data_IF_828303055971
#
_entry.id   IF_828303055971
#
_cell.length_a   1.000
_cell.length_b   1.000
_cell.length_c   1.000
_cell.angle_alpha   90.00
_cell.angle_beta   90.00
_cell.angle_gamma   90.00
#
_symmetry.space_group_name_H-M   'P 1'
#
loop_
_entity.id
_entity.type
_entity.pdbx_description
1 polymer ?
#
# COMPACT_ATOMS: atom_id res chain seq x y z
N UNK A 1 -6.28 -13.29 4.99
CA UNK A 1 -4.79 -13.66 4.19
C UNK A 1 -4.71 -13.06 3.03
N UNK A 2 -4.30 -11.32 3.22
CA UNK A 2 -4.01 -10.77 1.98
C UNK A 2 -2.97 -11.65 1.26
N UNK A 3 -3.28 -11.76 -0.02
CA UNK A 3 -2.48 -12.40 -1.14
C UNK A 3 -1.37 -11.55 -1.92
N UNK A 4 -1.46 -10.27 -2.23
CA UNK A 4 -1.15 -9.21 -2.81
C UNK A 4 -1.41 -7.91 -2.37
N UNK A 5 -0.91 -6.85 -2.41
CA UNK A 5 -0.55 -5.41 -2.49
C UNK A 5 0.04 -4.61 -3.65
N UNK A 6 -0.16 -3.75 -4.64
CA UNK A 6 0.35 -2.95 -5.32
C UNK A 6 0.59 -1.78 -4.37
N UNK A 7 2.02 -0.86 -5.00
CA UNK A 7 2.00 0.31 -4.21
C UNK A 7 2.52 1.17 -5.60
N UNK A 8 2.25 2.43 -5.85
CA UNK A 8 3.16 3.35 -7.13
C UNK A 8 4.41 3.72 -5.63
N UNK A 9 5.36 3.52 -5.91
CA UNK A 9 6.59 4.41 -5.40
C UNK A 9 7.33 5.31 -5.98
N UNK A 10 7.18 6.20 -5.55
CA UNK A 10 7.71 7.75 -6.23
C UNK A 10 8.92 8.21 -5.11
N UNK A 11 10.15 8.06 -5.89
CA UNK A 11 11.27 8.55 -4.97
C UNK A 11 11.83 9.83 -5.51
N UNK A 12 10.99 10.66 -6.37
CA UNK A 12 11.25 11.93 -7.06
C UNK A 12 11.95 11.85 -8.40
N UNK A 13 12.66 10.90 -8.24
CA UNK A 13 13.83 10.70 -9.68
C UNK A 13 12.94 9.47 -10.61
N UNK A 14 12.34 8.54 -10.23
CA UNK A 14 11.41 7.67 -11.02
C UNK A 14 10.87 7.10 -9.91
N UNK A 15 9.58 6.57 -10.72
CA UNK A 15 8.51 5.86 -10.16
C UNK A 15 8.47 4.08 -10.45
N UNK A 16 8.10 3.15 -9.26
CA UNK A 16 8.34 1.95 -9.65
C UNK A 16 6.83 1.34 -9.12
N UNK A 17 6.75 0.12 -9.73
CA UNK A 17 5.39 -0.73 -8.88
C UNK A 17 6.30 -1.16 -7.72
N UNK A 18 5.57 -1.08 -6.44
CA UNK A 18 5.67 -1.91 -5.35
C UNK A 18 5.08 -2.91 -4.67
N UNK A 19 5.46 -4.42 -5.11
CA UNK A 19 4.54 -5.49 -5.13
C UNK A 19 5.11 -6.02 -3.10
N UNK A 20 4.10 -6.34 -2.63
CA UNK A 20 3.93 -7.17 -1.15
C UNK A 20 3.35 -7.85 -1.37
N UNK A 21 3.39 -8.85 -0.14
CA UNK A 21 2.58 -10.52 -0.39
C UNK A 21 2.47 -10.55 1.23
N UNK A 22 1.53 -11.38 1.91
CA UNK A 22 1.06 -11.80 2.67
C UNK A 22 1.45 -10.21 4.24
N UNK A 23 2.06 -10.93 5.17
CA UNK A 23 2.21 -9.64 6.37
C UNK A 23 2.83 -8.49 6.23
N UNK A 24 3.79 -8.34 4.67
CA UNK A 24 3.96 -7.35 4.60
C UNK A 24 3.18 -6.24 3.33
N UNK A 25 2.39 -6.76 3.04
CA UNK A 25 0.55 -6.56 2.17
C UNK A 25 -0.14 -5.89 3.35
N UNK A 26 -0.15 -6.54 4.20
CA UNK A 26 -1.19 -6.05 5.78
C UNK A 26 -0.12 -5.56 6.59
N UNK A 27 1.11 -5.08 6.48
CA UNK A 27 1.64 -3.61 7.09
C UNK A 27 1.75 -2.71 6.36
N UNK A 28 1.86 -2.75 5.07
CA UNK A 28 1.50 -1.60 4.38
C UNK A 28 0.15 -0.56 4.43
N UNK A 29 -0.89 -2.10 4.48
CA UNK A 29 -2.60 -1.30 4.54
C UNK A 29 -2.56 -0.74 6.23
N UNK A 30 -1.87 -1.27 7.10
CA UNK A 30 -2.16 -1.46 8.50
C UNK A 30 -2.95 -2.09 9.24
N UNK A 31 -2.58 -3.11 9.02
CA UNK A 31 -3.85 -4.02 9.44
C UNK A 31 -3.08 -5.17 10.42
N UNK A 32 -2.22 -5.03 10.52
CA UNK A 32 -1.29 -5.54 11.60
C UNK A 32 -1.29 -4.78 12.90
N UNK A 33 -1.91 -3.76 12.95
CA UNK A 33 -2.37 -2.68 14.20
C UNK A 33 -4.18 -3.59 15.00
N UNK A 34 -3.71 -3.86 15.96
CA UNK A 34 -4.85 -4.44 17.03
C UNK A 34 -6.08 -3.83 16.96
N UNK A 35 -6.27 -2.23 15.98
CA UNK A 35 -7.46 -2.04 16.12
C UNK A 35 -7.72 -1.93 14.29
N UNK A 36 -7.36 -2.97 13.80
CA UNK A 36 -7.48 -3.10 12.48
C UNK A 36 -8.86 -3.22 12.07
N UNK A 37 -9.88 -2.63 11.77
CA UNK A 37 -11.08 -3.55 11.97
C UNK A 37 -11.43 -4.02 10.58
N UNK A 38 -10.64 -3.00 9.77
CA UNK A 38 -10.66 -3.87 8.42
C UNK A 38 -10.18 -4.77 8.11
N UNK A 39 -9.49 -6.18 8.82
CA UNK A 39 -8.80 -7.20 8.77
C UNK A 39 -9.83 -7.85 8.72
N UNK A 40 -10.19 -7.59 9.95
CA UNK A 40 -11.88 -8.24 10.80
C UNK A 40 -13.06 -8.31 9.76
N UNK A 41 -13.04 -7.08 9.35
CA UNK A 41 -14.60 -7.11 8.53
C UNK A 41 -14.17 -7.62 7.22
N UNK A 42 -12.91 -7.69 6.94
CA UNK A 42 -12.62 -8.59 5.38
C UNK A 42 -12.80 -9.93 5.72
N UNK A 43 -11.81 -10.94 7.22
CA UNK A 43 -12.42 -12.36 7.03
C UNK A 43 -13.36 -12.63 7.22
N UNK A 44 -14.72 -12.03 8.39
CA UNK A 44 -15.54 -12.40 8.63
C UNK A 44 -16.69 -12.14 7.67
N UNK A 45 -16.47 -11.15 6.55
CA UNK A 45 -17.90 -10.87 6.30
C UNK A 45 -17.65 -11.37 4.38
N UNK A 46 -16.11 -11.06 4.09
CA UNK A 46 -16.55 -11.05 2.44
C UNK A 46 -15.43 -12.51 2.03
N UNK A 47 -14.63 -12.80 3.02
CA UNK A 47 -13.50 -14.03 2.59
C UNK A 47 -12.80 -13.59 1.87
N UNK A 48 -12.70 -12.91 0.78
CA UNK A 48 -11.57 -12.65 -0.15
C UNK A 48 -12.28 -11.08 -0.98
N UNK A 49 -11.46 -9.94 -0.67
CA UNK A 49 -11.56 -9.00 -1.47
C UNK A 49 -10.75 -8.34 -2.53
N UNK A 50 -11.16 -8.11 -3.75
CA UNK A 50 -9.81 -7.52 -4.37
C UNK A 50 -10.50 -5.83 -4.65
N UNK A 51 -9.71 -5.00 -4.25
CA UNK A 51 -9.66 -3.37 -4.83
C UNK A 51 -8.71 -3.45 -6.05
N UNK A 52 -9.34 -2.10 -6.85
CA UNK A 52 -8.53 -2.13 -8.47
C UNK A 52 -8.98 -0.35 -8.07
N UNK A 53 -7.80 0.26 -7.75
CA UNK A 53 -7.56 1.53 -7.57
C UNK A 53 -7.69 2.07 -9.32
N UNK A 54 -8.91 2.96 -10.11
CA UNK A 54 -8.92 3.34 -11.27
C UNK A 54 -8.75 4.85 -11.53
N UNK A 55 -8.63 5.25 -10.12
CA UNK A 55 -8.69 7.04 -10.37
C UNK A 55 -6.56 7.58 -10.22
N UNK A 56 -6.63 8.39 -9.47
CA UNK A 56 -5.37 9.45 -9.70
C UNK A 56 -4.68 8.91 -8.40
N UNK A 57 -3.57 8.49 -8.61
CA UNK A 57 -2.84 7.93 -7.53
C UNK A 57 -2.36 9.49 -6.60
N UNK A 58 -2.79 10.15 -6.88
CA UNK A 58 -2.31 11.72 -6.75
C UNK A 58 -3.25 12.46 -6.11
N UNK A 59 -4.43 12.71 -6.47
CA UNK A 59 -5.68 12.91 -5.80
C UNK A 59 -6.99 12.24 -5.19
N UNK A 60 -6.92 12.19 -4.02
CA UNK A 60 -7.74 11.51 -2.95
C UNK A 60 -9.54 11.35 -3.84
N UNK A 61 -9.45 12.31 -4.10
CA UNK A 61 -10.84 12.93 -4.63
C UNK A 61 -11.41 12.14 -5.96
N UNK A 62 -10.12 11.67 -6.61
CA UNK A 62 -10.44 10.96 -8.02
C UNK A 62 -10.21 9.67 -8.04
N UNK A 63 -10.75 9.05 -6.80
CA UNK A 63 -9.91 7.88 -6.48
C UNK A 63 -10.86 6.97 -6.86
N UNK A 64 -11.28 6.54 -8.05
CA UNK A 64 -12.38 5.13 -8.60
C UNK A 64 -11.79 3.80 -7.88
N UNK A 65 -12.20 3.15 -7.25
CA UNK A 65 -11.81 2.03 -6.44
C UNK A 65 -13.36 0.77 -7.12
N UNK A 66 -13.29 0.01 -7.54
CA UNK A 66 -13.55 -1.14 -7.82
C UNK A 66 -13.46 -2.18 -6.89
N UNK A 67 -14.43 -2.58 -6.08
CA UNK A 67 -13.92 -3.95 -4.94
C UNK A 67 -15.63 -4.83 -5.60
N UNK A 68 -14.52 -6.14 -5.29
CA UNK A 68 -14.72 -7.29 -5.64
C UNK A 68 -14.91 -8.38 -4.75
N UNK A 69 -16.22 -8.72 -4.38
CA UNK A 69 -15.80 -9.87 -3.22
C UNK A 69 -16.30 -11.36 -3.71
N UNK A 70 -16.37 -12.39 -2.78
CA UNK A 70 -16.84 -13.42 -3.29
C UNK A 70 -19.20 -13.29 -3.40
N UNK A 71 -19.40 -12.59 -2.67
CA UNK A 71 -20.90 -12.00 -2.79
C UNK A 71 -21.35 -10.72 -3.66
N UNK A 72 -20.64 -10.29 -4.27
CA UNK A 72 -20.48 -9.01 -5.34
C UNK A 72 -20.22 -9.25 -6.33
N UNK A 73 -21.45 -9.05 -6.55
CA UNK A 73 -21.29 -9.24 -8.60
C UNK A 73 -21.84 -7.74 -8.67
N UNK A 74 -21.39 -7.15 -8.46
CA UNK A 74 -21.86 -5.17 -8.77
C UNK A 74 -22.78 -5.06 -10.33
N UNK A 75 -23.62 -5.88 -10.53
CA UNK A 75 -24.60 -4.91 -11.46
C UNK A 75 -24.85 -3.76 -10.74
N UNK A 76 -24.42 -2.46 -11.11
CA UNK A 76 -24.67 -1.02 -10.98
C UNK A 76 -26.16 -0.45 -10.44
N UNK A 77 -26.37 -0.89 -8.37
CA UNK A 77 -27.29 0.06 -8.93
C UNK A 77 -27.21 -0.11 -6.85
N UNK A 78 -27.12 0.75 -6.74
CA UNK A 78 -27.17 1.28 -4.48
C UNK A 78 -26.27 0.40 -3.79
N UNK A 79 -24.57 0.92 -3.43
CA UNK A 79 -23.71 0.72 -2.65
C UNK A 79 -24.81 0.50 -0.97
N UNK A 80 -24.39 -0.51 -0.64
CA UNK A 80 -25.32 -0.71 0.66
C UNK A 80 -24.30 -0.21 1.31
N UNK A 81 -24.98 0.33 2.39
CA UNK A 81 -24.45 0.86 4.01
C UNK A 81 -22.93 0.39 3.94
N UNK A 82 -22.72 -1.22 4.19
CA UNK A 82 -21.75 -1.37 4.34
C UNK A 82 -20.52 -1.74 3.49
N UNK A 83 -20.75 -1.60 2.28
CA UNK A 83 -19.90 -1.35 1.09
C UNK A 83 -19.37 -0.06 1.19
N UNK A 84 -20.17 0.82 1.56
CA UNK A 84 -19.64 2.03 1.60
C UNK A 84 -18.57 2.55 3.11
N UNK A 85 -18.87 1.79 3.85
CA UNK A 85 -18.07 1.67 5.04
C UNK A 85 -16.65 0.94 4.40
N UNK A 86 -17.26 -0.28 4.01
CA UNK A 86 -15.68 -1.17 4.05
C UNK A 86 -14.53 -0.22 2.68
N UNK A 87 -15.33 0.33 1.47
CA UNK A 87 -14.38 1.61 0.57
C UNK A 87 -13.87 2.83 1.55
N UNK A 88 -14.26 3.12 2.71
CA UNK A 88 -13.80 4.12 3.69
C UNK A 88 -13.03 3.76 4.20
N UNK A 89 -13.17 2.42 4.86
CA UNK A 89 -11.87 1.42 5.73
C UNK A 89 -10.75 1.04 4.93
N UNK A 90 -10.75 0.89 3.36
CA UNK A 90 -9.84 0.74 2.31
C UNK A 90 -9.22 2.05 2.07
N UNK A 91 -9.57 2.84 1.83
CA UNK A 91 -9.41 4.07 1.31
C UNK A 91 -8.11 4.77 2.58
N UNK A 92 -8.95 4.71 3.75
CA UNK A 92 -8.16 5.04 4.83
C UNK A 92 -7.36 4.38 4.83
N UNK A 93 -7.04 3.18 5.16
CA UNK A 93 -5.92 2.22 5.05
C UNK A 93 -4.70 1.85 3.76
N UNK A 94 -5.43 2.74 2.72
CA UNK A 94 -4.22 2.73 1.45
C UNK A 94 -3.65 4.52 1.74
N UNK A 95 -4.69 5.62 2.67
CA UNK A 95 -4.31 6.86 2.63
C UNK A 95 -3.03 7.44 3.48
N UNK A 96 -2.37 8.03 3.61
CA UNK A 96 -1.52 9.43 4.49
C UNK A 96 -0.69 7.81 5.74
N UNK A 97 -0.03 7.58 4.72
CA UNK A 97 1.33 6.41 5.56
C UNK A 97 2.29 6.66 4.66
N UNK A 98 3.77 7.23 5.43
CA UNK A 98 5.22 7.24 5.02
C UNK A 98 5.63 5.88 5.79
N UNK A 99 6.77 5.18 4.70
CA UNK A 99 6.49 3.79 4.71
C UNK A 99 8.44 4.12 3.89
N UNK A 100 9.26 3.28 4.89
CA UNK A 100 10.63 2.92 4.68
C UNK A 100 10.67 1.64 3.87
N UNK A 101 10.52 1.56 2.51
CA UNK A 101 11.10 0.05 2.12
C UNK A 101 11.48 -0.34 1.44
N UNK A 102 12.04 -1.34 2.11
CA UNK A 102 13.65 -2.04 0.93
C UNK A 102 13.12 -2.92 0.46
N UNK A 103 13.35 -2.73 -0.78
CA UNK A 103 12.50 -3.72 -2.12
C UNK A 103 14.25 -4.03 -2.74
N UNK A 104 13.90 -5.38 -3.74
CA UNK A 104 14.45 -6.04 -4.61
C UNK A 104 13.97 -6.07 -6.22
N UNK A 105 14.43 -5.72 -6.85
CA UNK A 105 14.42 -5.88 -8.13
C UNK A 105 13.43 -7.39 -8.84
N UNK A 106 12.08 -7.12 -9.53
CA UNK A 106 11.42 -8.59 -9.35
C UNK A 106 12.10 -9.28 -10.26
N UNK A 107 12.63 -10.68 -10.07
CA UNK A 107 13.06 -11.34 -11.35
C UNK A 107 12.00 -12.07 -12.29
N UNK A 108 12.42 -12.91 -13.42
CA UNK A 108 11.65 -13.20 -14.54
C UNK A 108 10.57 -14.47 -14.15
N UNK A 109 10.76 -14.99 -13.04
CA UNK A 109 10.01 -16.07 -12.11
C UNK A 109 8.78 -15.44 -11.17
N UNK A 110 9.58 -14.09 -10.22
CA UNK A 110 8.63 -13.57 -10.05
C UNK A 110 7.38 -12.88 -10.62
N UNK A 111 8.17 -12.36 -11.79
CA UNK A 111 7.61 -11.48 -12.98
C UNK A 111 5.95 -12.32 -13.53
N UNK A 112 6.58 -14.06 -14.17
CA UNK A 112 5.45 -14.90 -14.45
C UNK A 112 4.56 -14.67 -13.24
N UNK A 113 4.91 -15.24 -12.33
CA UNK A 113 3.63 -15.94 -11.37
C UNK A 113 3.07 -14.60 -10.78
N UNK A 114 3.58 -13.21 -10.70
CA UNK A 114 2.68 -12.05 -10.59
C UNK A 114 1.92 -12.16 -11.86
N UNK A 115 2.20 -11.96 -12.62
CA UNK A 115 1.53 -11.79 -13.98
C UNK A 115 0.22 -12.72 -13.52
N UNK A 116 0.39 -14.22 -13.75
CA UNK A 116 -0.61 -15.35 -13.50
C UNK A 116 -2.02 -15.28 -12.33
N UNK A 117 -0.96 -14.09 -10.69
CA UNK A 117 -1.63 -14.12 -10.20
C UNK A 117 -3.05 -13.09 -10.74
N UNK A 118 -2.89 -11.77 -11.05
CA UNK A 118 -3.12 -10.90 -11.48
C UNK A 118 -4.10 -11.20 -13.17
N UNK A 119 -3.75 -12.11 -13.80
CA UNK A 119 -5.26 -12.62 -14.79
C UNK A 119 -6.27 -13.22 -13.85
N UNK A 120 -5.82 -14.00 -12.46
CA UNK A 120 -6.62 -14.36 -12.21
C UNK A 120 -8.08 -13.48 -11.91
N UNK A 121 -7.34 -12.22 -11.54
CA UNK A 121 -8.40 -10.62 -10.72
C UNK A 121 -8.53 -9.94 -12.08
N UNK A 122 -8.13 -10.41 -13.86
CA UNK A 122 -8.82 -9.79 -14.32
C UNK A 122 -7.98 -8.44 -14.95
N UNK A 123 -6.47 -8.14 -14.41
CA UNK A 123 -5.45 -7.69 -14.19
C UNK A 123 -4.34 -8.17 -14.79
N UNK A 124 -3.22 -7.06 -15.43
CA UNK A 124 -2.38 -7.59 -16.42
C UNK A 124 -1.57 -6.30 -15.99
N UNK A 125 0.04 -6.56 -15.75
CA UNK A 125 1.01 -5.99 -15.44
C UNK A 125 1.61 -4.70 -16.63
N UNK A 126 1.90 -3.60 -16.15
CA UNK A 126 2.30 -2.31 -17.11
C UNK A 126 3.56 -2.33 -17.63
N UNK A 127 3.54 -2.73 -18.57
CA UNK A 127 5.03 -3.64 -18.85
C UNK A 127 6.41 -2.15 -19.35
N UNK A 128 5.99 -1.21 -19.13
CA UNK A 128 6.81 -0.29 -19.07
C UNK A 128 7.59 0.26 -17.65
N UNK A 129 6.29 -0.30 -16.33
CA UNK A 129 7.53 0.25 -14.59
C UNK A 129 7.87 -0.84 -14.65
N UNK A 130 9.04 -0.56 -13.89
CA UNK A 130 10.10 -0.95 -13.38
C UNK A 130 9.08 -2.44 -12.13
N UNK A 131 9.00 -3.50 -12.03
CA UNK A 131 8.18 -4.17 -10.50
C UNK A 131 9.39 -4.44 -9.95
N UNK A 132 9.05 -4.34 -8.69
CA UNK A 132 10.16 -4.39 -7.25
C UNK A 132 9.24 -5.51 -6.34
N UNK A 133 9.96 -6.35 -5.28
CA UNK A 133 9.27 -6.93 -4.15
C UNK A 133 10.03 -6.15 -2.73
N UNK A 134 8.85 -5.70 -2.04
CA UNK A 134 9.15 -5.31 -0.67
C UNK A 134 9.46 -6.58 0.35
N UNK A 135 10.84 -6.20 0.42
CA UNK A 135 11.44 -7.44 1.32
C UNK A 135 11.46 -6.92 2.94
N UNK A 136 11.27 -5.82 2.86
CA UNK A 136 11.51 -5.05 4.54
C UNK A 136 10.10 -4.13 4.16
N UNK A 137 9.56 -3.66 5.47
CA UNK A 137 8.87 -2.48 5.54
C UNK A 137 8.68 -1.84 6.86
N UNK A 138 8.98 -0.36 7.10
CA UNK A 138 8.76 -0.21 8.62
C UNK A 138 7.93 1.29 8.10
N UNK A 139 7.16 1.92 9.31
CA UNK A 139 6.50 2.70 9.25
C UNK A 139 7.25 4.05 9.81
N UNK A 140 7.00 4.98 9.00
CA UNK A 140 7.87 6.40 9.23
C UNK A 140 7.18 7.15 10.34
N UNK A 141 7.18 7.53 11.42
CA UNK A 141 7.09 8.60 11.97
C UNK A 141 7.69 9.67 12.00
N UNK A 142 7.27 10.66 11.15
CA UNK A 142 7.60 11.90 9.81
C UNK A 142 8.26 12.78 11.64
N UNK A 143 7.22 12.63 12.46
CA UNK A 143 6.92 14.07 13.72
C UNK A 143 7.97 13.31 14.46
N UNK A 144 8.65 11.99 14.86
CA UNK A 144 9.87 11.33 15.86
C UNK A 144 10.81 11.74 14.90
N UNK A 145 10.99 11.20 13.57
CA UNK A 145 12.24 11.68 12.62
C UNK A 145 12.60 12.94 12.90
N UNK A 146 11.79 14.04 12.67
CA UNK A 146 12.18 15.33 13.20
C UNK A 146 12.36 15.92 14.24
N UNK A 147 12.18 15.21 15.03
CA UNK A 147 12.41 15.63 16.73
C UNK A 147 13.69 15.15 16.94
N UNK A 148 14.11 13.48 16.24
CA UNK A 148 15.77 13.00 16.46
C UNK A 148 16.70 13.76 16.05
N UNK A 149 16.54 14.06 14.40
CA UNK A 149 17.13 15.09 13.81
C UNK A 149 17.49 16.20 14.37
N UNK A 150 16.25 17.18 15.04
CA UNK A 150 16.75 17.82 15.93
C UNK A 150 17.03 17.99 16.89
N UNK A 151 17.18 16.79 17.41
CA UNK A 151 17.97 16.88 18.79
C UNK A 151 19.23 16.43 18.62
N UNK A 152 19.87 15.93 17.45
CA UNK A 152 20.87 15.77 16.96
C UNK A 152 21.36 17.28 16.55
N UNK A 153 21.03 17.72 15.71
CA UNK A 153 21.39 19.36 15.66
C UNK A 153 22.01 20.26 16.79
N UNK A 154 21.23 19.82 17.85
CA UNK A 154 21.18 20.84 19.19
C UNK A 154 22.46 20.21 19.73
N UNK A 155 23.01 18.83 19.70
CA UNK A 155 24.02 18.26 20.10
C UNK A 155 25.40 18.35 19.93
N UNK A 156 25.48 18.95 18.67
CA UNK A 156 26.68 19.26 17.94
C UNK A 156 27.58 20.19 18.20
N UNK A 157 28.90 19.91 18.87
CA UNK A 157 29.53 21.01 19.16
C UNK A 157 30.08 22.04 18.73
N UNK A 158 29.85 23.21 19.21
CA UNK A 158 30.34 24.18 18.39
C UNK A 158 31.55 24.19 17.33
N UNK A 159 31.45 24.50 15.96
CA UNK A 159 32.24 24.40 15.14
C UNK A 159 33.67 24.75 15.36
N UNK A 160 34.73 24.20 16.22
CA UNK A 160 36.03 24.83 16.34
C UNK A 160 36.34 25.61 15.26
N UNK A 161 36.02 26.60 14.82
CA UNK A 161 37.66 27.27 14.34
C UNK A 161 38.55 27.68 14.00
N UNK A 162 39.91 26.85 14.17
CA UNK A 162 40.88 27.17 14.25
C UNK A 162 41.19 28.22 13.46
N UNK A 163 42.15 29.48 13.86
CA UNK A 163 42.72 30.35 13.65
C UNK A 163 43.53 30.55 12.02
#
# INVERSE_FOLDING_TARGET
MFRNASFSADDGSSSCCCWANGDRAAALLGLLHPKAHLKEVIERHHGRVVVKNHGSTLDPSAQELMITGKDMISSSSSSSSDEELLRMMILNACSSKTWNVVARAMDSEGSEELEKQLREVGMVLVPQMKNVWAFGVDQVEAAAEARNIIKGLLLLPPHQTHP
#
